data_IF_546824848733
#
_entry.id   IF_546824848733
#
_cell.length_a   1.000
_cell.length_b   1.000
_cell.length_c   1.000
_cell.angle_alpha   90.00
_cell.angle_beta   90.00
_cell.angle_gamma   90.00
#
_symmetry.space_group_name_H-M   'P 1'
#
loop_
_entity.id
_entity.type
_entity.pdbx_description
1 polymer ?
#
# COMPACT_ATOMS: atom_id res chain seq x y z
N UNK A 1 -30.55 -15.23 -18.99
CA UNK A 1 -29.41 -15.53 -18.88
C UNK A 1 -29.00 -15.95 -20.27
N UNK A 2 -29.28 -16.51 -20.73
CA UNK A 2 -28.91 -17.02 -22.64
C UNK A 2 -28.08 -16.04 -22.72
N UNK A 3 -28.67 -14.56 -23.08
CA UNK A 3 -28.15 -13.47 -23.85
C UNK A 3 -26.81 -13.23 -23.30
N UNK A 4 -26.12 -13.19 -22.26
CA UNK A 4 -25.11 -12.85 -21.44
C UNK A 4 -24.36 -13.83 -20.96
N UNK A 5 -23.61 -14.57 -21.55
CA UNK A 5 -23.26 -16.41 -21.05
C UNK A 5 -22.38 -15.55 -19.91
N UNK A 6 -21.79 -16.04 -18.79
CA UNK A 6 -20.77 -15.84 -18.21
C UNK A 6 -19.63 -16.41 -18.51
N UNK A 7 -18.24 -15.42 -18.15
CA UNK A 7 -16.84 -16.60 -18.90
C UNK A 7 -16.81 -17.38 -18.24
N UNK A 8 -15.90 -18.62 -19.04
CA UNK A 8 -15.40 -19.95 -18.72
C UNK A 8 -15.30 -19.77 -16.73
N UNK A 9 -15.87 -20.55 -16.26
CA UNK A 9 -14.85 -20.87 -14.22
C UNK A 9 -16.07 -19.68 -13.69
N UNK A 10 -16.45 -18.82 -14.20
CA UNK A 10 -17.10 -17.98 -13.26
C UNK A 10 -18.80 -17.95 -13.09
N UNK A 11 -19.35 -17.87 -12.36
CA UNK A 11 -20.68 -18.85 -11.77
C UNK A 11 -21.90 -17.56 -12.25
N UNK A 12 -23.13 -17.71 -12.78
CA UNK A 12 -23.64 -16.48 -13.14
C UNK A 12 -23.84 -15.13 -12.13
N UNK A 13 -24.25 -15.67 -10.70
CA UNK A 13 -24.22 -14.65 -9.72
C UNK A 13 -22.80 -13.72 -9.51
N UNK A 14 -21.50 -14.41 -9.62
CA UNK A 14 -20.59 -13.51 -9.53
C UNK A 14 -20.61 -12.56 -10.76
N UNK A 15 -20.86 -13.20 -12.32
CA UNK A 15 -20.63 -12.66 -13.22
C UNK A 15 -21.84 -11.35 -13.26
N UNK A 16 -22.66 -11.40 -12.45
CA UNK A 16 -23.78 -10.48 -12.26
C UNK A 16 -23.71 -9.30 -11.52
N UNK A 17 -22.83 -9.52 -10.31
CA UNK A 17 -21.98 -8.69 -9.33
C UNK A 17 -20.97 -7.81 -10.18
N UNK A 18 -19.97 -8.53 -10.35
CA UNK A 18 -19.07 -8.16 -11.05
C UNK A 18 -19.42 -6.69 -12.32
N UNK A 19 -20.49 -7.10 -12.99
CA UNK A 19 -21.29 -6.12 -13.64
C UNK A 19 -21.47 -4.88 -13.03
N UNK A 20 -22.84 -5.15 -12.25
CA UNK A 20 -23.14 -4.38 -10.91
C UNK A 20 -22.28 -3.30 -10.79
N UNK A 21 -21.16 -3.88 -9.82
CA UNK A 21 -20.08 -3.13 -9.19
C UNK A 21 -19.06 -2.55 -10.37
N UNK A 22 -18.71 -3.05 -11.43
CA UNK A 22 -18.52 -2.24 -12.45
C UNK A 22 -19.17 -1.01 -12.80
N UNK A 23 -20.18 -1.05 -13.00
CA UNK A 23 -20.93 0.37 -13.60
C UNK A 23 -20.81 1.19 -12.48
N UNK A 24 -20.71 0.71 -11.24
CA UNK A 24 -20.72 1.79 -10.09
C UNK A 24 -19.52 2.38 -9.84
N UNK A 25 -18.20 1.65 -10.46
CA UNK A 25 -17.13 2.19 -9.93
C UNK A 25 -16.73 3.13 -11.44
N UNK A 26 -17.68 3.26 -12.56
CA UNK A 26 -17.79 3.98 -13.73
C UNK A 26 -18.67 5.54 -13.29
N UNK A 27 -19.37 5.40 -12.12
CA UNK A 27 -20.07 6.73 -11.59
C UNK A 27 -19.33 7.29 -10.52
N UNK A 28 -19.19 6.32 -9.72
CA UNK A 28 -18.18 6.89 -8.80
C UNK A 28 -16.86 7.75 -9.32
N UNK A 29 -16.23 7.26 -9.99
CA UNK A 29 -15.21 8.39 -10.98
C UNK A 29 -15.77 9.54 -11.37
N UNK A 30 -17.20 9.36 -12.16
CA UNK A 30 -17.68 10.57 -12.62
C UNK A 30 -18.10 11.45 -11.36
N UNK A 31 -18.64 10.98 -10.57
CA UNK A 31 -18.81 12.08 -9.20
C UNK A 31 -17.72 12.06 -8.39
N UNK A 32 -16.51 11.61 -8.20
CA UNK A 32 -15.27 12.55 -7.45
C UNK A 32 -14.76 13.27 -8.39
N UNK A 33 -14.84 12.86 -10.00
CA UNK A 33 -14.52 14.19 -10.77
C UNK A 33 -15.10 15.64 -10.97
N UNK A 34 -16.51 15.36 -10.73
CA UNK A 34 -17.76 16.76 -10.58
C UNK A 34 -17.39 16.92 -9.34
N UNK A 35 -16.93 16.51 -8.56
CA UNK A 35 -16.60 17.26 -7.12
C UNK A 35 -15.06 18.18 -7.26
N UNK A 36 -14.21 17.29 -7.62
CA UNK A 36 -12.71 17.85 -7.79
C UNK A 36 -12.60 19.25 -8.28
N UNK A 37 -13.89 19.41 -9.65
CA UNK A 37 -13.85 20.29 -10.16
C UNK A 37 -14.82 21.56 -9.81
N UNK A 38 -14.75 21.22 -8.47
CA UNK A 38 -15.55 22.66 -7.71
C UNK A 38 -14.29 22.68 -6.77
N UNK A 39 -13.24 22.01 -5.98
CA UNK A 39 -11.96 22.81 -5.93
C UNK A 39 -11.72 23.86 -6.41
N UNK A 40 -10.69 24.63 -5.44
CA UNK A 40 -10.03 25.92 -6.26
C UNK A 40 -8.42 25.38 -6.93
N UNK A 41 -8.34 26.01 -8.10
CA UNK A 41 -7.57 25.63 -9.35
C UNK A 41 -6.33 25.25 -9.21
N UNK A 42 -5.52 24.99 -7.61
CA UNK A 42 -4.22 24.55 -7.46
C UNK A 42 -3.98 23.25 -6.77
N UNK A 43 -5.14 23.08 -6.69
CA UNK A 43 -5.13 21.28 -5.67
C UNK A 43 -5.39 20.34 -7.00
N UNK A 44 -4.73 19.98 -8.06
CA UNK A 44 -4.78 19.52 -9.47
C UNK A 44 -6.17 19.35 -10.13
N UNK A 45 -6.10 19.13 -11.51
CA UNK A 45 -6.97 18.91 -12.37
C UNK A 45 -6.87 17.62 -13.13
N UNK A 46 -4.82 17.52 -13.38
CA UNK A 46 -4.74 16.76 -14.30
C UNK A 46 -4.75 15.26 -14.41
N UNK A 47 -5.10 14.57 -12.96
CA UNK A 47 -5.71 13.45 -13.09
C UNK A 47 -7.28 13.22 -13.71
N UNK A 48 -7.86 14.14 -13.57
CA UNK A 48 -9.40 13.97 -13.79
C UNK A 48 -9.42 14.84 -15.54
N UNK A 49 -8.09 15.41 -15.66
CA UNK A 49 -8.79 15.87 -17.55
C UNK A 49 -8.63 14.48 -18.31
N UNK A 50 -9.31 15.13 -19.86
CA UNK A 50 -9.29 14.28 -20.51
C UNK A 50 -10.65 13.53 -20.97
N UNK A 51 -10.74 12.78 -21.97
CA UNK A 51 -12.13 12.19 -22.02
C UNK A 51 -12.95 11.56 -21.21
N UNK A 52 -14.36 11.91 -21.57
CA UNK A 52 -15.66 11.66 -20.00
C UNK A 52 -16.47 10.10 -20.39
N UNK A 53 -16.30 9.36 -19.06
CA UNK A 53 -17.25 8.37 -19.13
C UNK A 53 -18.43 9.61 -18.61
N UNK A 54 -19.80 9.30 -19.20
CA UNK A 54 -21.18 10.10 -18.67
C UNK A 54 -21.80 8.81 -17.92
N UNK A 55 -22.59 9.62 -16.67
CA UNK A 55 -23.31 8.63 -15.72
C UNK A 55 -24.18 7.16 -16.59
N UNK A 56 -23.76 5.54 -16.26
CA UNK A 56 -24.54 4.70 -16.11
C UNK A 56 -25.91 5.11 -16.05
N UNK A 57 -25.55 5.24 -14.28
CA UNK A 57 -26.37 4.92 -13.28
C UNK A 57 -26.96 6.33 -12.50
N UNK A 58 -27.65 6.86 -12.17
CA UNK A 58 -28.11 7.76 -11.46
C UNK A 58 -28.68 7.34 -9.42
N UNK A 59 -28.99 5.84 -9.71
CA UNK A 59 -29.18 5.61 -8.65
C UNK A 59 -28.65 4.11 -8.50
N UNK A 60 -28.17 3.47 -7.19
CA UNK A 60 -27.99 2.49 -6.39
C UNK A 60 -28.84 1.53 -5.71
N UNK A 61 -28.61 1.01 -4.99
CA UNK A 61 -29.19 0.40 -3.68
C UNK A 61 -28.36 0.97 -2.99
N UNK A 62 -28.97 0.85 -1.38
CA UNK A 62 -28.86 1.88 -0.85
C UNK A 62 -27.37 1.80 -0.34
N UNK A 63 -26.72 0.67 0.16
CA UNK A 63 -25.22 1.14 0.21
C UNK A 63 -24.07 1.40 -0.98
N UNK A 64 -24.25 1.00 -2.21
CA UNK A 64 -23.81 1.63 -2.65
C UNK A 64 -23.46 2.99 -2.68
N UNK A 65 -25.30 3.30 -2.94
CA UNK A 65 -25.60 5.04 -2.71
C UNK A 65 -24.60 5.81 -1.58
N UNK A 66 -24.70 4.97 -0.17
CA UNK A 66 -23.61 5.23 0.60
C UNK A 66 -22.21 5.59 0.99
N UNK A 67 -21.53 4.15 -0.31
CA UNK A 67 -20.71 4.69 -0.54
C UNK A 67 -20.24 5.38 -1.23
N UNK A 68 -20.77 5.46 -2.56
CA UNK A 68 -20.32 6.80 -3.13
C UNK A 68 -20.23 8.15 -2.65
N UNK A 69 -21.20 8.47 -2.16
CA UNK A 69 -21.46 9.35 -0.98
C UNK A 69 -20.27 10.01 -0.18
N UNK A 70 -20.08 8.93 0.43
CA UNK A 70 -18.65 8.94 1.28
C UNK A 70 -17.58 8.79 0.22
N UNK A 71 -17.30 8.15 -0.22
CA UNK A 71 -15.59 7.92 -1.12
C UNK A 71 -15.75 9.25 -1.98
N UNK A 72 -15.21 10.21 -1.46
CA UNK A 72 -15.14 11.56 -2.35
C UNK A 72 -13.62 12.86 -1.77
N UNK A 73 -13.66 13.62 -2.40
CA UNK A 73 -12.34 14.61 -1.89
C UNK A 73 -12.74 14.96 -0.35
N UNK A 74 -12.23 14.65 0.58
CA UNK A 74 -12.48 14.77 2.44
C UNK A 74 -11.28 15.41 2.88
N UNK A 75 -11.66 16.36 3.48
CA UNK A 75 -11.27 17.34 4.15
C UNK A 75 -10.71 16.45 5.69
N UNK A 76 -9.46 16.38 6.22
CA UNK A 76 -9.23 15.46 7.79
C UNK A 76 -8.33 17.08 8.56
N UNK A 77 -9.45 17.19 9.33
CA UNK A 77 -9.25 18.36 10.28
C UNK A 77 -8.18 17.88 10.92
N UNK A 78 -7.18 18.95 11.65
CA UNK A 78 -6.37 18.19 13.04
C UNK A 78 -5.54 17.41 12.84
N UNK A 79 -5.17 16.74 12.04
CA UNK A 79 -4.47 15.99 11.12
C UNK A 79 -3.31 17.02 11.03
N UNK A 80 -1.87 16.13 11.25
CA UNK A 80 -0.69 17.41 10.93
C UNK A 80 -0.92 18.40 9.18
N UNK A 81 -1.16 17.71 8.43
CA UNK A 81 -1.21 18.41 7.15
C UNK A 81 -2.27 19.27 7.19
N UNK A 82 -3.57 19.14 7.93
CA UNK A 82 -4.97 19.59 7.64
C UNK A 82 -5.34 20.08 6.21
N UNK A 83 -5.15 18.04 5.63
CA UNK A 83 -5.20 18.62 4.17
C UNK A 83 -6.63 18.01 3.35
N UNK A 84 -6.82 18.51 2.01
CA UNK A 84 -7.96 17.70 1.47
C UNK A 84 -7.53 16.42 0.80
N UNK A 85 -7.42 15.65 1.14
CA UNK A 85 -7.48 13.87 0.38
C UNK A 85 -8.71 13.70 -0.81
N UNK A 86 -7.80 13.10 -2.13
CA UNK A 86 -8.63 13.43 -2.82
C UNK A 86 -8.90 11.72 -3.90
N UNK A 87 -9.60 11.05 -3.76
CA UNK A 87 -9.51 9.47 -3.58
C UNK A 87 -9.41 9.20 -5.11
N UNK A 88 -8.04 8.41 -5.77
CA UNK A 88 -7.82 7.65 -6.89
C UNK A 88 -8.20 6.74 -7.11
N UNK A 89 -9.03 6.41 -8.32
CA UNK A 89 -9.36 5.47 -8.94
C UNK A 89 -8.04 4.66 -9.11
N UNK A 90 -7.24 4.87 -10.39
CA UNK A 90 -6.53 4.48 -10.93
C UNK A 90 -5.34 5.28 -11.38
N UNK A 91 -4.15 4.82 -11.87
CA UNK A 91 -3.25 6.03 -11.61
C UNK A 91 -3.30 6.36 -13.49
N UNK A 92 -4.03 5.81 -14.08
CA UNK A 92 -4.02 5.84 -15.88
C UNK A 92 -5.51 5.32 -15.96
N UNK A 93 -6.02 6.11 -16.88
CA UNK A 93 -7.60 6.01 -17.47
C UNK A 93 -7.69 5.83 -18.81
N UNK A 94 -8.05 4.88 -19.19
CA UNK A 94 -8.40 4.23 -20.80
C UNK A 94 -9.57 3.80 -21.38
N UNK A 95 -10.39 5.32 -21.38
CA UNK A 95 -11.88 4.80 -21.53
C UNK A 95 -12.32 4.23 -22.54
N UNK A 96 -11.72 3.79 -23.30
CA UNK A 96 -11.96 3.06 -24.45
C UNK A 96 -11.46 1.84 -24.08
N UNK A 97 -10.80 1.54 -23.25
CA UNK A 97 -10.46 0.19 -22.78
C UNK A 97 -11.67 -0.95 -21.99
N UNK A 98 -11.72 -2.07 -22.34
CA UNK A 98 -13.33 -2.62 -21.87
C UNK A 98 -12.95 -2.77 -20.00
N UNK A 99 -11.43 -2.46 -19.52
CA UNK A 99 -11.48 -2.27 -17.73
C UNK A 99 -10.25 -1.25 -18.00
N UNK A 100 -11.49 -0.28 -17.78
CA UNK A 100 -10.75 1.41 -18.14
C UNK A 100 -9.99 1.99 -17.06
N UNK A 101 -10.09 1.27 -15.47
CA UNK A 101 -9.28 1.33 -14.37
C UNK A 101 -8.02 0.88 -13.89
N UNK A 102 -8.04 -0.55 -15.10
CA UNK A 102 -7.29 -1.74 -14.86
C UNK A 102 -7.72 -2.54 -13.70
N UNK A 103 -9.05 -2.39 -12.70
CA UNK A 103 -9.12 -3.43 -12.27
C UNK A 103 -8.95 -4.56 -12.38
N UNK A 104 -9.01 -5.68 -11.55
CA UNK A 104 -9.37 -7.15 -12.38
C UNK A 104 -10.73 -7.74 -11.93
N UNK A 105 -10.77 -8.35 -12.87
CA UNK A 105 -12.44 -8.76 -12.89
C UNK A 105 -13.79 -7.78 -12.95
N UNK A 106 -12.71 -6.54 -13.97
CA UNK A 106 -13.96 -5.66 -14.55
C UNK A 106 -14.78 -5.79 -15.45
N UNK A 107 -15.70 -5.81 -15.43
CA UNK A 107 -16.94 -6.34 -16.51
C UNK A 107 -17.62 -5.28 -16.81
N UNK A 108 -17.78 -5.09 -18.11
CA UNK A 108 -17.72 -3.89 -18.56
C UNK A 108 -19.06 -3.88 -19.85
N UNK A 109 -20.31 -5.03 -19.39
CA UNK A 109 -21.68 -5.03 -19.82
C UNK A 109 -22.92 -4.13 -19.50
N UNK A 110 -23.05 -3.20 -20.60
CA UNK A 110 -23.88 -2.11 -19.96
C UNK A 110 -25.67 -2.86 -19.80
N UNK A 111 -25.94 -3.50 -21.06
CA UNK A 111 -26.83 -4.08 -21.43
C UNK A 111 -27.68 -5.21 -20.00
N UNK A 112 -26.41 -5.89 -19.39
CA UNK A 112 -26.88 -6.90 -18.32
C UNK A 112 -27.03 -6.25 -17.31
N UNK A 113 -26.05 -4.92 -17.26
CA UNK A 113 -26.15 -4.48 -15.65
C UNK A 113 -27.65 -3.28 -15.90
N UNK A 114 -28.22 -2.79 -17.27
CA UNK A 114 -29.66 -2.40 -17.10
C UNK A 114 -30.78 -3.56 -16.71
N UNK A 115 -30.82 -4.74 -17.26
CA UNK A 115 -31.36 -5.72 -17.06
C UNK A 115 -31.52 -6.45 -15.66
N UNK A 116 -30.16 -6.35 -14.90
CA UNK A 116 -30.00 -6.19 -13.36
C UNK A 116 -30.56 -5.26 -12.79
N UNK A 117 -30.30 -3.95 -12.95
CA UNK A 117 -31.43 -3.16 -12.03
C UNK A 117 -32.57 -2.78 -12.58
N UNK A 118 -33.09 -3.20 -13.52
CA UNK A 118 -34.45 -3.45 -13.87
C UNK A 118 -35.52 -4.83 -12.57
N UNK A 119 -34.63 -5.88 -12.56
CA UNK A 119 -35.21 -6.98 -12.15
C UNK A 119 -34.88 -6.44 -10.50
N UNK A 120 -33.83 -6.18 -9.89
CA UNK A 120 -33.62 -5.68 -8.69
C UNK A 120 -34.76 -4.39 -8.09
N UNK A 121 -34.84 -3.47 -8.80
CA UNK A 121 -35.81 -2.57 -8.08
C UNK A 121 -37.48 -3.08 -8.81
N UNK A 122 -37.94 -4.04 -9.04
CA UNK A 122 -39.05 -4.81 -9.47
C UNK A 122 -39.44 -5.69 -8.02
N UNK A 123 -38.17 -6.20 -8.17
CA UNK A 123 -38.50 -7.20 -6.29
C UNK A 123 -38.08 -6.93 -5.05
N UNK A 124 -38.80 -5.61 -5.18
CA UNK A 124 -39.15 -5.07 -3.65
C UNK A 124 -38.31 -5.16 -2.54
N UNK A 125 -36.90 -6.03 -2.67
CA UNK A 125 -36.23 -6.52 -1.99
C UNK A 125 -35.21 -6.01 -1.90
N UNK A 126 -34.64 -5.04 -2.85
CA UNK A 126 -33.54 -3.73 -3.50
C UNK A 126 -34.60 -2.66 -2.93
N UNK A 127 -33.82 -1.38 -2.03
CA UNK A 127 -34.08 -0.16 -1.82
C UNK A 127 -32.91 0.64 -2.34
N UNK A 128 -33.38 1.20 -3.62
CA UNK A 128 -32.09 1.66 -4.61
C UNK A 128 -32.58 3.20 -4.20
N UNK A 129 -31.72 4.02 -4.04
CA UNK A 129 -31.62 5.27 -3.82
C UNK A 129 -30.78 6.59 -4.92
N UNK A 130 -30.70 7.63 -5.18
CA UNK A 130 -30.01 8.80 -5.90
C UNK A 130 -28.68 8.98 -5.14
N UNK A 131 -27.78 9.01 -6.06
CA UNK A 131 -26.58 9.26 -6.15
C UNK A 131 -26.60 10.77 -5.18
N UNK A 132 -25.61 10.81 -4.29
CA UNK A 132 -25.84 12.14 -3.92
C UNK A 132 -25.03 12.88 -4.32
N UNK A 133 -25.78 14.81 -4.07
CA UNK A 133 -24.69 15.16 -4.76
C UNK A 133 -23.48 16.73 -4.53
N UNK A 134 -23.70 16.09 -2.52
CA UNK A 134 -22.77 16.96 -2.02
C UNK A 134 -21.29 16.78 -2.67
N UNK A 135 -20.45 17.86 -2.34
CA UNK A 135 -19.33 17.78 -2.48
C UNK A 135 -18.03 17.12 -1.22
N UNK A 136 -18.58 16.88 -0.75
CA UNK A 136 -17.83 16.53 0.50
C UNK A 136 -17.66 15.02 0.95
N UNK A 137 -16.69 14.12 0.90
CA UNK A 137 -16.64 13.33 1.36
C UNK A 137 -16.56 12.63 2.95
N UNK A 138 -16.79 11.56 3.35
CA UNK A 138 -16.72 11.08 4.53
C UNK A 138 -15.14 10.52 5.02
N UNK A 139 -14.27 10.17 6.02
CA UNK A 139 -12.99 9.71 6.11
C UNK A 139 -12.73 8.40 5.91
N UNK A 140 -13.60 7.52 7.01
CA UNK A 140 -13.62 6.42 6.84
C UNK A 140 -13.11 5.53 5.48
N UNK A 141 -12.78 5.96 4.28
CA UNK A 141 -11.94 5.10 3.32
C UNK A 141 -10.39 5.59 3.46
N UNK A 142 -9.90 6.63 4.57
CA UNK A 142 -8.38 6.82 4.91
C UNK A 142 -8.59 6.62 6.12
N UNK A 143 -9.07 5.50 6.92
CA UNK A 143 -8.72 4.51 7.81
C UNK A 143 -7.06 3.36 7.65
N UNK A 144 -6.40 3.17 8.03
CA UNK A 144 -5.11 2.60 7.77
C UNK A 144 -5.56 1.00 8.30
N UNK A 145 -5.53 0.06 7.63
CA UNK A 145 -5.37 -1.37 7.22
C UNK A 145 -4.37 -1.91 7.85
N UNK A 146 -4.53 -2.92 9.19
CA UNK A 146 -2.84 -3.93 9.20
C UNK A 146 -3.66 -5.28 9.48
N UNK A 147 -2.33 -6.20 8.97
CA UNK A 147 -2.84 -7.58 9.14
C UNK A 147 -3.35 -7.89 10.76
N UNK A 148 -4.03 -8.69 10.91
CA UNK A 148 -5.14 -9.35 11.50
C UNK A 148 -6.23 -8.14 12.18
N UNK A 149 -7.01 -7.64 11.16
CA UNK A 149 -8.14 -6.55 11.02
C UNK A 149 -7.89 -5.54 12.26
N UNK A 150 -6.64 -4.84 12.29
CA UNK A 150 -6.24 -3.99 12.69
C UNK A 150 -6.86 -2.77 12.14
N UNK A 151 -7.56 -1.78 11.90
CA UNK A 151 -8.61 -1.01 11.67
C UNK A 151 -8.07 0.50 12.20
N UNK A 152 -7.43 1.06 11.66
CA UNK A 152 -7.19 2.42 12.65
C UNK A 152 -6.88 4.22 12.36
N UNK A 153 -6.81 4.77 12.90
CA UNK A 153 -7.49 6.39 12.64
C UNK A 153 -5.70 6.83 12.66
N UNK A 154 -5.45 7.54 12.03
CA UNK A 154 -3.89 8.62 12.07
C UNK A 154 -4.64 9.72 12.44
N UNK A 155 -6.21 10.18 12.19
CA UNK A 155 -6.29 11.72 12.26
C UNK A 155 -7.57 11.18 13.65
N UNK A 156 -8.11 12.75 14.40
CA UNK A 156 -8.81 12.61 15.47
C UNK A 156 -9.99 11.83 15.73
N UNK A 157 -10.68 11.37 15.96
CA UNK A 157 -12.47 11.31 16.31
C UNK A 157 -13.06 13.01 15.98
N UNK A 158 -13.03 13.35 16.71
CA UNK A 158 -13.25 14.86 16.77
C UNK A 158 -13.53 15.60 15.43
N UNK A 159 -14.58 15.83 15.30
CA UNK A 159 -15.04 16.43 13.55
C UNK A 159 -14.45 15.76 12.75
N UNK A 160 -14.07 14.95 12.53
CA UNK A 160 -13.78 13.91 11.46
C UNK A 160 -14.41 12.58 11.14
N UNK A 161 -15.14 12.20 12.06
CA UNK A 161 -15.81 10.81 12.04
C UNK A 161 -16.72 10.19 13.09
N UNK A 162 -17.65 9.53 13.00
CA UNK A 162 -18.29 9.06 13.89
C UNK A 162 -18.99 7.49 13.80
N UNK A 163 -19.63 7.05 14.75
CA UNK A 163 -19.74 5.39 14.64
C UNK A 163 -20.48 5.23 13.25
N UNK A 164 -21.14 5.86 12.76
CA UNK A 164 -21.67 5.29 11.66
C UNK A 164 -20.75 4.99 10.52
N UNK A 165 -19.52 6.16 10.00
CA UNK A 165 -18.40 6.14 9.23
C UNK A 165 -17.67 4.67 9.70
N UNK A 166 -17.37 4.51 11.10
CA UNK A 166 -16.69 2.88 11.50
C UNK A 166 -17.29 1.53 11.06
N UNK A 167 -18.85 1.80 10.85
CA UNK A 167 -19.78 0.94 10.23
C UNK A 167 -19.46 0.95 9.12
N UNK A 168 -19.45 1.68 8.22
CA UNK A 168 -19.13 1.51 6.58
C UNK A 168 -18.07 0.87 6.80
N UNK A 169 -16.78 1.15 7.04
CA UNK A 169 -15.65 0.37 7.25
C UNK A 169 -15.62 -0.92 7.46
N UNK A 170 -16.21 -0.82 8.93
CA UNK A 170 -16.44 -2.42 8.95
C UNK A 170 -17.24 -3.31 8.11
N UNK A 171 -18.29 -2.93 7.64
CA UNK A 171 -18.72 -3.64 6.11
C UNK A 171 -18.20 -3.78 5.25
N UNK A 172 -17.58 -2.76 4.40
CA UNK A 172 -16.52 -2.85 3.03
C UNK A 172 -15.40 -3.42 3.63
N UNK A 173 -14.79 -3.97 4.80
CA UNK A 173 -13.86 -4.87 5.51
C UNK A 173 -12.84 -4.72 4.71
N UNK A 174 -12.37 -3.96 3.78
CA UNK A 174 -10.86 -3.90 2.99
C UNK A 174 -10.40 -2.49 2.91
N UNK A 175 -8.94 -2.26 2.83
CA UNK A 175 -8.31 -1.01 2.68
C UNK A 175 -8.95 -0.48 1.56
N UNK A 176 -9.21 0.85 1.34
CA UNK A 176 -9.36 1.45 0.15
C UNK A 176 -7.79 2.46 0.13
N UNK A 177 -7.05 2.42 0.70
CA UNK A 177 -5.85 3.36 0.22
C UNK A 177 -4.48 2.52 1.07
N UNK A 178 -3.34 2.92 0.59
CA UNK A 178 -2.19 2.61 1.53
C UNK A 178 -2.60 2.98 2.98
N UNK A 179 -1.85 2.41 3.54
CA UNK A 179 -1.26 2.96 5.29
C UNK A 179 -0.83 4.46 5.11
N UNK A 180 -1.94 5.38 5.87
CA UNK A 180 -0.63 7.29 5.23
C UNK A 180 -0.50 7.89 7.04
N UNK A 181 -0.96 6.79 8.36
CA UNK A 181 -0.21 6.84 9.01
C UNK A 181 0.76 7.35 9.48
N UNK A 182 1.53 8.08 10.53
CA UNK A 182 3.04 8.47 10.90
C UNK A 182 3.53 6.77 11.04
N UNK A 183 4.90 7.28 10.39
CA UNK A 183 5.51 5.49 10.81
C UNK A 183 6.67 6.17 10.68
N UNK A 184 7.64 5.60 12.08
CA UNK A 184 8.77 5.80 12.32
C UNK A 184 9.71 4.28 11.84
N UNK A 185 10.61 4.20 10.97
CA UNK A 185 11.27 4.04 10.08
C UNK A 185 12.64 3.28 10.70
N UNK A 186 13.04 1.84 10.97
CA UNK A 186 14.18 1.57 11.44
C UNK A 186 15.29 1.48 10.34
N UNK A 187 16.66 1.57 10.59
CA UNK A 187 17.32 1.41 10.03
C UNK A 187 17.04 -0.43 9.67
N UNK A 188 18.05 -0.65 7.99
CA UNK A 188 17.57 -2.07 7.71
C UNK A 188 18.72 -3.30 8.45
N UNK A 189 18.32 -4.34 8.86
CA UNK A 189 19.07 -5.22 10.17
C UNK A 189 18.99 -6.52 8.88
N UNK A 190 19.69 -7.32 9.05
CA UNK A 190 20.17 -8.79 8.87
C UNK A 190 19.08 -9.61 9.72
N UNK A 191 18.62 -11.11 8.89
CA UNK A 191 18.20 -12.27 9.50
C UNK A 191 19.14 -12.91 10.10
N UNK A 192 19.06 -13.26 11.45
CA UNK A 192 20.14 -14.65 11.73
C UNK A 192 20.17 -15.30 10.99
N UNK A 193 21.42 -15.93 10.62
CA UNK A 193 21.94 -16.74 9.63
C UNK A 193 22.06 -16.65 8.15
N UNK A 194 21.32 -15.46 7.73
CA UNK A 194 21.22 -14.94 6.41
C UNK A 194 19.60 -15.86 6.19
N UNK A 195 19.21 -16.16 6.73
CA UNK A 195 17.48 -16.94 6.40
C UNK A 195 16.78 -16.35 6.90
N UNK A 196 15.83 -15.86 5.80
CA UNK A 196 14.23 -15.40 6.45
C UNK A 196 13.78 -16.55 6.57
N UNK A 197 13.23 -16.12 8.24
CA UNK A 197 12.14 -17.59 8.65
C UNK A 197 11.40 -18.12 8.23
N UNK A 198 11.23 -19.23 8.53
CA UNK A 198 9.48 -19.87 7.51
C UNK A 198 8.56 -19.39 8.34
N UNK A 199 7.84 -19.00 7.32
CA UNK A 199 6.24 -18.31 7.66
C UNK A 199 6.27 -16.82 7.57
N UNK A 200 5.66 -16.35 8.03
CA UNK A 200 5.38 -15.24 8.42
C UNK A 200 5.93 -14.28 9.50
N UNK A 201 7.22 -13.75 9.95
CA UNK A 201 8.04 -13.29 10.94
C UNK A 201 7.56 -12.53 11.65
N UNK A 202 6.79 -13.04 13.56
CA UNK A 202 6.28 -12.06 14.07
C UNK A 202 7.47 -10.79 14.25
N UNK A 203 6.26 -9.24 13.89
CA UNK A 203 7.49 -7.83 14.03
C UNK A 203 8.03 -7.94 15.78
N UNK A 204 7.13 -7.91 16.49
CA UNK A 204 7.05 -7.82 17.74
C UNK A 204 8.25 -8.87 18.24
N UNK A 205 8.97 -10.17 17.79
CA UNK A 205 10.21 -10.64 18.06
C UNK A 205 11.21 -10.05 17.42
N UNK A 206 11.48 -8.67 17.38
CA UNK A 206 12.87 -8.54 16.76
C UNK A 206 12.38 -7.08 17.45
N UNK A 207 13.75 -6.16 17.82
CA UNK A 207 14.76 -5.17 18.75
C UNK A 207 15.05 -4.33 17.33
N UNK A 208 14.70 -3.14 17.67
CA UNK A 208 15.32 -2.46 16.96
C UNK A 208 16.33 -1.95 17.21
N UNK A 209 17.25 -1.05 16.20
CA UNK A 209 18.39 -0.66 16.23
C UNK A 209 18.51 0.47 16.44
N UNK A 210 17.66 1.45 15.88
CA UNK A 210 17.50 2.55 16.24
C UNK A 210 16.74 3.41 17.45
N UNK A 211 16.88 4.12 18.30
CA UNK A 211 16.39 4.29 19.45
C UNK A 211 14.59 5.05 18.56
N UNK A 212 13.78 4.52 18.95
CA UNK A 212 12.11 5.29 18.52
C UNK A 212 12.22 6.68 18.39
N UNK A 213 12.11 7.53 17.56
CA UNK A 213 11.60 9.09 17.25
C UNK A 213 10.26 9.88 18.05
N UNK A 214 9.56 8.80 17.91
CA UNK A 214 8.34 9.27 18.59
C UNK A 214 7.21 8.01 18.86
N UNK A 215 6.16 8.68 20.12
CA UNK A 215 5.47 7.62 20.20
C UNK A 215 3.57 8.06 19.81
N UNK A 216 2.73 7.43 19.46
CA UNK A 216 1.36 7.19 19.30
C UNK A 216 0.58 6.82 20.41
N UNK A 217 -0.62 6.98 20.70
CA UNK A 217 -1.77 6.80 21.43
C UNK A 217 -1.85 5.69 21.62
N UNK A 218 -2.19 4.80 19.78
CA UNK A 218 -1.90 3.17 19.51
C UNK A 218 -0.62 2.95 18.33
N UNK A 219 -0.07 2.27 18.28
CA UNK A 219 0.49 1.42 17.81
C UNK A 219 0.93 0.50 16.95
N UNK A 220 1.64 0.17 15.84
CA UNK A 220 1.16 -1.15 14.95
C UNK A 220 2.76 -1.18 14.68
N UNK A 221 3.17 -2.42 14.95
CA UNK A 221 5.00 -2.47 14.31
C UNK A 221 4.36 -3.52 13.34
N UNK A 222 4.89 -3.04 12.33
CA UNK A 222 5.19 -4.20 10.92
C UNK A 222 6.77 -4.41 10.58
N UNK A 223 6.88 -5.09 9.41
CA UNK A 223 8.26 -5.50 9.15
C UNK A 223 8.21 -5.55 7.62
N UNK A 224 9.19 -4.53 7.26
CA UNK A 224 9.47 -4.70 5.83
C UNK A 224 10.51 -5.49 5.87
N UNK A 225 10.48 -6.40 4.63
CA UNK A 225 11.36 -7.52 4.32
C UNK A 225 11.84 -7.69 2.61
N UNK A 226 13.61 -7.67 2.20
CA UNK A 226 14.22 -7.31 1.61
C UNK A 226 14.85 -8.71 1.16
N UNK A 227 14.31 -9.94 0.51
CA UNK A 227 14.75 -11.18 0.56
C UNK A 227 15.84 -10.97 -0.53
N UNK A 228 15.73 -10.46 -1.68
CA UNK A 228 16.84 -10.59 -2.63
C UNK A 228 18.15 -9.47 -2.41
N UNK A 229 18.36 -8.53 -1.30
CA UNK A 229 19.31 -7.92 -1.15
C UNK A 229 20.60 -8.43 -1.42
N UNK A 230 21.10 -8.26 -2.63
CA UNK A 230 22.72 -8.04 -2.69
C UNK A 230 23.44 -7.01 -2.69
N UNK A 231 24.94 -7.00 -1.67
CA UNK A 231 25.89 -6.03 -0.83
C UNK A 231 26.02 -5.95 -2.55
N UNK A 232 26.48 -6.93 -3.62
CA UNK A 232 27.30 -6.93 -4.74
C UNK A 232 26.78 -5.93 -5.62
N UNK A 233 25.28 -5.89 -6.16
CA UNK A 233 24.00 -5.35 -6.63
C UNK A 233 24.00 -3.66 -6.41
N UNK A 234 23.79 -3.65 -5.27
CA UNK A 234 24.31 -2.29 -4.18
C UNK A 234 25.73 -1.36 -4.62
N UNK A 235 26.47 -2.11 -4.32
CA UNK A 235 28.16 -1.02 -4.73
C UNK A 235 28.16 -1.30 -6.32
N UNK A 236 27.99 -1.97 -7.65
CA UNK A 236 27.76 -2.28 -8.64
C UNK A 236 28.15 -0.96 -9.33
N UNK A 237 27.00 0.04 -8.85
CA UNK A 237 27.24 1.27 -9.70
C UNK A 237 28.26 2.31 -9.28
N UNK A 238 29.09 2.22 -8.15
CA UNK A 238 29.68 2.93 -7.03
C UNK A 238 31.07 2.40 -7.57
N UNK A 239 31.38 1.14 -7.57
CA UNK A 239 32.51 0.23 -8.30
C UNK A 239 32.57 0.92 -10.04
N UNK A 240 31.17 0.70 -10.54
CA UNK A 240 31.85 1.34 -12.13
C UNK A 240 31.87 2.86 -12.29
N UNK A 241 31.90 3.39 -11.34
CA UNK A 241 32.17 5.23 -11.77
C UNK A 241 33.84 5.48 -10.89
N UNK A 242 34.08 3.86 -10.72
CA UNK A 242 35.78 3.76 -10.46
C UNK A 242 36.30 4.08 -11.80
N UNK A 243 37.22 5.25 -11.86
CA UNK A 243 38.16 4.84 -13.58
C UNK A 243 39.10 3.98 -13.64
N UNK A 244 38.61 3.22 -14.23
CA UNK A 244 39.78 2.22 -14.27
C UNK A 244 41.30 2.64 -14.32
N UNK A 245 41.76 3.84 -15.07
CA UNK A 245 42.69 4.29 -15.10
C UNK A 245 43.43 4.96 -13.77
N UNK A 246 42.72 5.17 -12.67
CA UNK A 246 43.30 5.22 -11.05
C UNK A 246 44.07 3.76 -10.77
N UNK A 247 43.56 2.78 -11.29
CA UNK A 247 44.09 1.38 -11.10
C UNK A 247 45.35 0.91 -11.69
N UNK A 248 45.48 1.40 -13.15
CA UNK A 248 46.35 1.41 -14.09
C UNK A 248 47.68 2.40 -13.47
N UNK A 249 47.72 3.74 -12.48
CA UNK A 249 48.28 4.81 -13.13
C UNK A 249 49.53 4.08 -11.82
N UNK A 250 48.81 3.30 -10.54
CA UNK A 250 49.35 2.92 -9.50
C UNK A 250 50.39 1.46 -9.54
N UNK A 251 50.23 0.85 -10.70
CA UNK A 251 50.99 -0.18 -10.93
C UNK A 251 52.48 -0.20 -11.63
N UNK A 252 52.42 0.60 -12.30
CA UNK A 252 53.55 1.16 -13.29
C UNK A 252 54.52 2.13 -12.17
N UNK A 253 54.43 2.91 -10.94
CA UNK A 253 55.73 3.54 -9.93
C UNK A 253 55.25 2.43 -9.01
N UNK A 254 56.58 1.95 -8.46
CA UNK A 254 57.19 0.64 -7.75
C UNK A 254 57.18 1.42 -6.37
N UNK A 255 56.22 1.51 -5.84
CA UNK A 255 55.95 2.29 -4.10
C UNK A 255 54.61 1.75 -4.10
N UNK A 256 54.57 0.70 -3.32
CA UNK A 256 53.52 0.52 -2.45
C UNK A 256 52.69 1.32 -1.60
N UNK A 257 51.63 1.98 -2.00
CA UNK A 257 50.51 2.66 -1.12
C UNK A 257 49.87 1.72 -0.55
N UNK A 258 49.95 1.54 0.97
CA UNK A 258 48.88 0.47 1.93
C UNK A 258 48.14 2.11 2.28
N UNK A 259 47.25 1.83 1.34
CA UNK A 259 45.95 2.57 1.55
C UNK A 259 45.14 2.27 2.63
N UNK A 260 45.37 1.59 3.90
CA UNK A 260 44.69 1.66 5.39
C UNK A 260 43.16 2.58 4.85
N UNK A 261 42.38 2.24 4.63
CA UNK A 261 41.38 3.22 4.61
C UNK A 261 40.89 2.89 6.39
N UNK A 262 41.28 4.20 6.64
CA UNK A 262 41.05 4.67 8.23
C UNK A 262 39.71 5.11 8.03
N UNK A 263 38.71 3.96 8.11
CA UNK A 263 37.09 4.06 8.66
C UNK A 263 37.34 4.35 10.10
N UNK A 264 37.50 5.57 10.71
CA UNK A 264 37.62 6.16 12.29
C UNK A 264 36.31 5.76 12.69
N UNK A 265 35.99 4.76 13.14
CA UNK A 265 35.36 4.46 14.56
C UNK A 265 35.95 4.60 15.89
N UNK A 266 35.09 5.61 15.83
CA UNK A 266 35.16 5.98 17.23
C UNK A 266 34.02 4.74 18.20
N UNK A 267 34.97 3.76 18.32
CA UNK A 267 34.76 3.07 19.39
C UNK A 267 34.69 3.39 21.25
N UNK A 268 33.68 3.06 21.71
CA UNK A 268 33.34 3.01 22.65
C UNK A 268 32.98 1.38 23.04
N UNK A 269 34.16 0.27 23.17
CA UNK A 269 34.15 -0.48 23.91
C UNK A 269 32.70 -1.75 24.38
N UNK A 270 32.42 -3.18 24.09
CA UNK A 270 33.54 -4.07 25.03
C UNK A 270 33.28 -5.28 24.02
N UNK A 271 34.62 -5.84 23.48
CA UNK A 271 34.53 -7.57 23.57
C UNK A 271 34.16 -8.67 24.03
N UNK A 272 33.78 -9.88 24.14
CA UNK A 272 35.30 -11.04 24.00
C UNK A 272 34.95 -11.56 22.23
N UNK A 273 35.89 -11.21 21.24
CA UNK A 273 37.11 -12.61 21.46
C UNK A 273 36.67 -13.71 21.00
N UNK A 274 37.13 -14.41 19.63
CA UNK A 274 37.58 -15.61 19.16
C UNK A 274 38.83 -15.76 18.32
N UNK A 275 39.64 -16.36 18.76
CA UNK A 275 41.08 -16.22 18.17
C UNK A 275 40.73 -17.46 17.30
N UNK A 276 41.45 -17.40 16.30
CA UNK A 276 42.07 -18.63 15.56
C UNK A 276 43.54 -18.24 15.17
N UNK A 277 44.55 -19.09 15.26
CA UNK A 277 45.78 -19.95 15.15
C UNK A 277 45.83 -19.71 13.81
N UNK A 278 47.03 -19.25 12.67
CA UNK A 278 47.52 -20.63 12.12
C UNK A 278 48.70 -20.12 11.11
N UNK A 279 49.76 -20.70 11.96
CA UNK A 279 50.98 -20.53 11.13
C UNK A 279 51.45 -20.98 10.01
N UNK A 280 52.03 -20.33 8.80
CA UNK A 280 52.89 -20.51 7.80
C UNK A 280 53.44 -19.57 7.04
N UNK A 281 54.95 -19.96 6.58
CA UNK A 281 55.68 -18.62 6.29
C UNK A 281 55.27 -18.83 4.53
N UNK A 282 56.18 -17.70 4.26
CA UNK A 282 55.88 -17.46 2.56
C UNK A 282 56.01 -18.18 1.75
N UNK A 283 55.67 -18.88 0.72
CA UNK A 283 56.37 -19.42 -0.27
C UNK A 283 56.10 -18.12 -1.52
N UNK A 284 57.14 -17.54 -2.44
CA UNK A 284 57.30 -16.76 -3.53
C UNK A 284 56.69 -17.75 -4.79
N UNK A 285 55.57 -16.95 -5.53
CA UNK A 285 54.97 -17.41 -6.43
C UNK A 285 53.96 -16.67 -7.10
N UNK A 286 54.06 -14.85 -6.95
CA UNK A 286 53.09 -14.07 -7.94
C UNK A 286 52.40 -14.65 -8.93
N UNK A 287 51.25 -15.16 -9.11
CA UNK A 287 50.25 -14.99 -9.40
C UNK A 287 49.37 -14.23 -9.21
N UNK A 288 49.13 -12.67 -10.31
CA UNK A 288 47.80 -11.96 -9.18
C UNK A 288 46.74 -12.65 -9.75
N UNK A 289 45.96 -12.74 -8.20
CA UNK A 289 44.87 -12.94 -7.57
C UNK A 289 43.79 -12.22 -8.54
N UNK A 290 42.56 -12.77 -8.68
CA UNK A 290 41.60 -12.20 -9.85
C UNK A 290 41.25 -11.68 -8.74
N UNK A 291 41.20 -10.09 -9.34
CA UNK A 291 40.25 -9.15 -8.45
C UNK A 291 38.54 -10.12 -8.12
N UNK A 292 38.61 -10.06 -6.99
CA UNK A 292 37.11 -10.44 -6.27
C UNK A 292 36.14 -10.61 -7.31
N UNK A 293 36.10 -11.80 -7.35
CA UNK A 293 34.44 -12.03 -7.53
C UNK A 293 33.89 -12.10 -6.60
N UNK A 294 32.80 -10.92 -6.55
CA UNK A 294 31.74 -10.72 -5.38
C UNK A 294 30.84 -12.01 -5.61
N UNK A 295 30.80 -12.51 -5.28
CA UNK A 295 30.08 -14.10 -5.19
C UNK A 295 28.55 -13.12 -5.01
N UNK A 296 27.84 -12.78 -5.75
CA UNK A 296 26.47 -12.12 -5.22
C UNK A 296 25.37 -13.39 -4.26
N UNK A 297 26.24 -13.05 -3.22
CA UNK A 297 25.51 -14.04 -2.24
C UNK A 297 24.65 -12.63 -1.84
N UNK A 298 22.93 -13.23 -2.08
CA UNK A 298 21.92 -12.76 -1.78
C UNK A 298 22.01 -12.88 -0.12
N UNK A 299 21.79 -11.72 0.72
CA UNK A 299 21.91 -11.64 2.28
C UNK A 299 20.61 -11.02 2.75
N UNK A 300 19.21 -12.00 2.51
CA UNK A 300 18.09 -10.86 3.05
C UNK A 300 18.02 -10.30 4.42
N UNK A 301 17.12 -9.13 4.29
CA UNK A 301 17.61 -8.10 5.49
C UNK A 301 15.93 -7.58 5.64
N UNK A 302 15.69 -7.02 6.57
CA UNK A 302 14.58 -6.92 7.52
C UNK A 302 14.70 -5.19 7.82
N UNK A 303 13.79 -4.35 7.91
CA UNK A 303 13.26 -3.09 8.90
C UNK A 303 12.08 -3.00 9.58
N UNK A 304 11.98 -2.89 10.85
CA UNK A 304 10.67 -2.40 11.37
C UNK A 304 10.53 -0.92 11.38
N UNK A 305 9.06 -0.99 10.98
CA UNK A 305 8.27 0.30 10.96
C UNK A 305 7.12 -0.04 12.05
N UNK A 306 7.35 1.16 12.76
CA UNK A 306 6.24 1.40 13.83
C UNK A 306 5.49 2.65 13.51
N UNK A 307 4.50 2.24 13.06
CA UNK A 307 2.77 3.26 12.61
C UNK A 307 2.29 3.97 14.16
N UNK A 308 2.11 5.05 13.72
CA UNK A 308 1.31 5.92 15.07
C UNK A 308 -0.24 6.26 14.59
N UNK A 309 -0.87 5.80 15.79
CA UNK A 309 -2.56 6.31 15.58
C UNK A 309 -2.62 6.93 16.78
N UNK A 310 -3.88 7.80 16.06
CA UNK A 310 -5.03 7.83 17.67
C UNK A 310 -5.81 7.14 17.98
N UNK A 311 -6.22 5.99 17.18
CA UNK A 311 -6.95 4.85 18.09
C UNK A 311 -7.02 3.55 17.22
N UNK A 312 -7.46 2.39 17.83
CA UNK A 312 -7.74 1.37 16.77
C UNK A 312 -9.25 1.78 16.39
N UNK A 313 -10.23 1.81 15.77
CA UNK A 313 -11.18 2.11 15.31
C UNK A 313 -11.99 0.65 15.44
N UNK A 314 -11.55 -0.27 14.84
CA UNK A 314 -11.99 -1.60 14.58
C UNK A 314 -11.14 -3.10 15.74
N UNK A 315 -11.67 -3.33 16.51
CA UNK A 315 -10.84 -4.44 17.42
C UNK A 315 -11.09 -5.67 16.75
N UNK A 316 -11.92 -5.98 16.26
CA UNK A 316 -12.25 -7.40 15.71
C UNK A 316 -12.97 -7.16 14.31
N UNK A 317 -12.73 -7.75 13.31
CA UNK A 317 -13.75 -8.36 12.06
C UNK A 317 -14.22 -9.84 12.41
N UNK A 318 -15.81 -10.12 12.04
CA UNK A 318 -15.99 -11.12 12.24
C UNK A 318 -17.65 -11.36 11.10
N UNK A 319 -17.70 -11.81 10.41
CA UNK A 319 -18.22 -12.61 9.24
C UNK A 319 -19.97 -12.51 9.33
N UNK A 320 -20.08 -12.66 10.83
CA UNK A 320 -21.51 -12.88 11.06
C UNK A 320 -21.98 -11.55 11.09
N UNK A 321 -21.63 -10.52 12.22
CA UNK A 321 -21.82 -9.28 12.90
C UNK A 321 -21.70 -8.73 11.78
N UNK A 322 -20.56 -8.59 10.84
CA UNK A 322 -20.61 -7.87 9.26
C UNK A 322 -21.80 -7.87 8.30
N UNK A 323 -22.12 -9.41 8.26
CA UNK A 323 -23.59 -9.59 7.50
C UNK A 323 -25.00 -9.22 8.21
N UNK A 324 -25.21 -9.05 9.46
CA UNK A 324 -25.79 -8.32 10.15
C UNK A 324 -25.88 -6.78 10.24
N UNK A 325 -24.52 -5.77 10.60
CA UNK A 325 -24.54 -4.58 9.68
C UNK A 325 -24.73 -4.25 8.69
N UNK A 326 -24.42 -5.10 7.42
CA UNK A 326 -25.07 -4.52 6.36
C UNK A 326 -26.47 -4.75 5.85
N UNK A 327 -26.78 -5.25 6.71
CA UNK A 327 -28.53 -5.79 6.38
C UNK A 327 -28.92 -4.57 7.24
N UNK A 328 -28.85 -4.16 8.48
CA UNK A 328 -29.19 -2.77 9.19
C UNK A 328 -29.06 -1.59 8.14
N UNK A 329 -27.80 -1.54 7.51
CA UNK A 329 -27.67 -0.16 6.61
C UNK A 329 -28.50 -0.44 5.39
N UNK A 330 -28.65 -1.36 5.12
CA UNK A 330 -29.19 -1.75 3.25
C UNK A 330 -30.75 -1.05 4.32
N UNK A 331 -31.32 -1.28 5.03
CA UNK A 331 -32.55 -1.04 5.12
C UNK A 331 -33.00 0.43 5.82
N UNK A 332 -32.10 0.83 6.51
CA UNK A 332 -31.97 2.56 6.69
C UNK A 332 -32.31 3.17 5.55
#
# INVERSE_FOLDING_TARGET
MESFPPPKGVSPDIYAARCYISMWFIDLYVSIRKDVRKLPAGEFHERYQGKLFFFISREYDNYLTLLNASIRPTHVKHAIDNARYIPIIADSIDVNNPSPFGINNFTRERDLFYGLTHIMKTSRIWRFAPLFSDANGRPWWLFDWHFKDHVCSWFPCKDNYDPEDVTLAYILGTACTPNLGDRDVDEWQYFAEGVVPHGDPNPGSYDRVDERRFYGSYEVRTMEIDPEFSLARMLAPILSQVDPNIAATVAERGTTPTTTIKLRWEEQSSHPDIAITRNEEPQEGDQPMPLYKLVDQTTPRFRLIDWVYYCRVIRQMDNETRAIAHGIMSLA
#
